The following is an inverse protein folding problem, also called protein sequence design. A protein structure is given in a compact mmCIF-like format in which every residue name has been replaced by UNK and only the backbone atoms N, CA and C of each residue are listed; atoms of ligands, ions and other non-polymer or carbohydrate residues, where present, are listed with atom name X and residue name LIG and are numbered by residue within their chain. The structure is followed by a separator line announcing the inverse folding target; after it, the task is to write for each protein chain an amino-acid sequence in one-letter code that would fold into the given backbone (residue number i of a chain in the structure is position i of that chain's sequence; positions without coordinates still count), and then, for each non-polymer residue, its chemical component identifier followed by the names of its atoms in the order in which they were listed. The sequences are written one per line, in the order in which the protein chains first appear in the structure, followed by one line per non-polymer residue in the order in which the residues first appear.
data_IF_674951876868
#
_entry.id   IF_674951876868
#
_cell.length_a   1.000
_cell.length_b   1.000
_cell.length_c   1.000
_cell.angle_alpha   90.00
_cell.angle_beta   90.00
_cell.angle_gamma   90.00
#
_symmetry.space_group_name_H-M   'P 1'
#
loop_
_entity.id
_entity.type
_entity.pdbx_description
1 polymer ?
#
# COMPACT_ATOMS: atom_id res chain seq x y z
N UNK A 1 0.07 25.29 15.80
CA UNK A 1 -1.16 25.73 15.34
C UNK A 1 -1.97 26.54 15.64
N UNK A 2 -2.59 27.86 15.35
CA UNK A 2 -3.78 28.19 15.75
C UNK A 2 -5.26 27.27 15.73
N UNK A 3 -6.17 27.53 16.78
CA UNK A 3 -7.33 27.21 16.58
C UNK A 3 -8.22 27.14 15.33
N UNK A 4 -8.91 26.50 15.25
CA UNK A 4 -9.62 26.37 14.08
C UNK A 4 -11.19 27.05 14.35
N UNK A 5 -11.53 28.32 13.65
CA UNK A 5 -12.93 28.97 14.00
C UNK A 5 -13.97 27.90 13.49
N UNK A 6 -14.70 28.25 14.45
CA UNK A 6 -16.27 27.50 14.67
C UNK A 6 -16.88 27.56 13.19
N UNK A 7 -17.12 26.32 12.70
CA UNK A 7 -17.55 25.97 11.52
C UNK A 7 -19.18 26.49 10.52
N UNK A 8 -18.96 27.50 10.24
CA UNK A 8 -20.46 27.64 9.64
C UNK A 8 -21.01 26.00 8.88
N UNK A 9 -22.25 26.54 9.42
CA UNK A 9 -23.57 25.77 8.69
C UNK A 9 -23.02 25.20 7.16
N UNK A 10 -23.00 26.08 6.13
CA UNK A 10 -23.03 26.96 4.53
C UNK A 10 -21.42 25.88 3.95
N UNK A 11 -20.35 26.13 5.31
CA UNK A 11 -19.26 25.19 4.85
C UNK A 11 -19.29 23.82 5.41
N UNK A 12 -20.04 23.35 6.20
CA UNK A 12 -20.10 21.94 6.53
C UNK A 12 -20.89 21.37 5.40
N UNK A 13 -22.04 21.45 4.89
CA UNK A 13 -22.51 21.51 3.56
C UNK A 13 -22.09 21.28 2.30
N UNK A 14 -21.07 22.60 2.09
CA UNK A 14 -20.25 22.33 0.93
C UNK A 14 -18.80 21.27 1.34
N UNK A 15 -18.23 21.36 1.80
CA UNK A 15 -17.63 20.13 2.37
C UNK A 15 -17.66 19.10 2.72
N UNK A 16 -19.11 18.65 3.17
CA UNK A 16 -19.35 17.02 3.48
C UNK A 16 -19.32 16.24 1.88
N UNK A 17 -19.41 16.15 1.01
CA UNK A 17 -19.73 15.74 -0.30
C UNK A 17 -18.13 15.95 -0.37
N UNK A 18 -17.32 16.64 -0.53
CA UNK A 18 -15.90 16.56 -0.85
C UNK A 18 -14.89 15.91 -0.38
N UNK A 19 -15.05 15.75 0.75
CA UNK A 19 -14.70 14.62 1.98
C UNK A 19 -15.17 13.29 1.63
N UNK A 20 -16.16 13.33 1.11
CA UNK A 20 -17.29 11.52 1.16
C UNK A 20 -16.46 11.13 -0.37
N UNK A 21 -16.27 11.99 -0.84
CA UNK A 21 -15.31 11.77 -2.74
C UNK A 21 -14.15 11.30 -2.45
N UNK A 22 -13.55 12.45 -1.60
CA UNK A 22 -11.66 12.21 -0.76
C UNK A 22 -11.69 10.83 -0.66
N UNK A 23 -12.76 10.56 0.08
CA UNK A 23 -12.33 8.85 0.75
C UNK A 23 -13.24 7.78 0.18
N UNK A 24 -14.02 7.78 -0.55
CA UNK A 24 -14.37 7.04 -1.82
C UNK A 24 -12.84 6.85 -2.71
N UNK A 25 -12.09 7.97 -3.00
CA UNK A 25 -11.44 8.37 -4.15
C UNK A 25 -9.99 7.08 -3.15
N UNK A 26 -9.77 7.40 -1.90
CA UNK A 26 -9.04 6.39 -1.44
C UNK A 26 -9.38 4.79 -1.63
N UNK A 27 -10.73 4.32 -1.45
CA UNK A 27 -11.20 3.06 -1.57
C UNK A 27 -10.63 2.57 -3.20
N UNK A 28 -10.67 3.75 -4.16
CA UNK A 28 -10.50 3.50 -5.73
C UNK A 28 -9.27 3.46 -6.31
N UNK A 29 -8.69 4.51 -5.14
CA UNK A 29 -7.16 4.69 -5.75
C UNK A 29 -6.96 5.77 -6.97
N UNK A 30 -8.25 6.44 -6.90
CA UNK A 30 -8.23 7.60 -8.10
C UNK A 30 -7.70 8.79 -7.65
N UNK A 31 -6.34 8.80 -8.07
CA UNK A 31 -5.46 9.94 -8.08
C UNK A 31 -6.32 11.26 -8.32
N UNK A 32 -6.87 11.21 -9.59
CA UNK A 32 -7.64 12.22 -10.32
C UNK A 32 -8.53 12.80 -10.14
N UNK A 33 -9.79 11.94 -9.40
CA UNK A 33 -10.78 12.48 -8.40
C UNK A 33 -10.37 13.24 -6.60
N UNK A 34 -9.81 11.96 -6.44
CA UNK A 34 -8.73 12.53 -5.43
C UNK A 34 -7.93 14.44 -5.24
N UNK A 35 -7.66 14.10 -6.37
CA UNK A 35 -7.09 16.04 -7.03
C UNK A 35 -7.91 16.92 -6.90
N UNK A 36 -8.92 16.71 -7.64
CA UNK A 36 -10.15 17.25 -7.71
C UNK A 36 -11.03 17.99 -6.83
N UNK A 37 -11.03 16.67 -5.72
CA UNK A 37 -11.80 16.96 -4.43
C UNK A 37 -10.65 18.07 -3.23
N UNK A 38 -9.63 17.35 -3.45
CA UNK A 38 -8.54 18.16 -2.41
C UNK A 38 -8.30 19.54 -2.97
N UNK A 39 -8.68 20.00 -3.94
CA UNK A 39 -8.19 21.40 -4.51
C UNK A 39 -9.47 21.95 -4.17
N UNK A 40 -10.60 21.22 -4.00
CA UNK A 40 -11.71 22.45 -4.01
C UNK A 40 -11.75 22.38 -2.50
N UNK A 41 -11.49 21.41 -1.60
CA UNK A 41 -10.89 21.36 -0.40
C UNK A 41 -9.75 22.61 0.70
N UNK A 42 -9.14 22.60 -0.41
CA UNK A 42 -8.04 23.89 -0.23
C UNK A 42 -8.53 25.26 0.05
N UNK A 43 -9.20 25.19 -1.86
CA UNK A 43 -9.92 26.41 -1.84
C UNK A 43 -10.91 27.22 -0.63
N UNK A 44 -11.64 26.12 -0.12
CA UNK A 44 -12.85 26.29 1.04
C UNK A 44 -12.11 26.53 2.28
N UNK A 45 -11.15 25.69 2.68
CA UNK A 45 -10.96 25.61 3.70
C UNK A 45 -9.72 26.48 4.14
N UNK A 46 -8.58 27.19 3.23
CA UNK A 46 -7.57 28.06 3.26
C UNK A 46 -8.16 29.19 3.41
N UNK A 47 -9.21 30.07 2.86
CA UNK A 47 -9.59 30.91 2.68
C UNK A 47 -10.44 31.69 4.04
N UNK A 48 -10.37 30.48 4.72
CA UNK A 48 -11.34 30.62 6.21
C UNK A 48 -10.60 30.14 7.10
N UNK A 49 -9.23 29.89 7.40
CA UNK A 49 -8.47 29.80 8.56
C UNK A 49 -8.72 28.06 9.09
N UNK A 50 -9.60 26.77 7.97
CA UNK A 50 -9.59 25.63 8.77
C UNK A 50 -8.27 24.78 8.57
N UNK A 51 -7.37 25.77 9.31
CA UNK A 51 -6.17 24.48 8.76
C UNK A 51 -6.45 23.30 9.18
N UNK A 52 -6.49 23.15 10.33
CA UNK A 52 -6.41 21.50 11.29
C UNK A 52 -7.01 20.48 10.17
N UNK A 53 -8.62 20.80 9.66
CA UNK A 53 -9.43 20.15 9.22
C UNK A 53 -8.90 20.13 7.65
N UNK A 54 -8.21 21.14 7.17
CA UNK A 54 -7.29 21.12 5.75
C UNK A 54 -5.99 20.17 5.92
N UNK A 55 -5.55 19.92 6.95
CA UNK A 55 -3.91 19.16 7.03
C UNK A 55 -4.38 17.63 7.41
N UNK A 56 -6.09 17.42 7.73
CA UNK A 56 -6.38 16.14 7.75
C UNK A 56 -7.10 15.05 6.53
N UNK A 57 -7.39 16.21 5.97
CA UNK A 57 -7.51 15.88 4.37
C UNK A 57 -6.67 15.56 3.23
N UNK A 58 -5.64 16.66 3.58
CA UNK A 58 -4.18 16.67 2.75
C UNK A 58 -3.29 14.97 3.35
N UNK A 59 -3.66 14.74 4.66
CA UNK A 59 -3.15 13.53 5.10
C UNK A 59 -3.75 12.06 4.11
N UNK A 60 -5.15 12.60 3.83
CA UNK A 60 -5.50 11.47 3.09
C UNK A 60 -5.18 11.22 1.54
N UNK A 61 -4.94 12.37 0.94
CA UNK A 61 -5.07 13.09 -0.21
C UNK A 61 -3.12 12.46 -0.35
N UNK A 62 -2.43 12.79 0.54
CA UNK A 62 -1.18 12.43 0.58
C UNK A 62 -1.20 10.73 0.19
N UNK A 63 -1.58 9.96 1.25
CA UNK A 63 -1.77 8.91 1.01
C UNK A 63 -2.19 8.31 -0.13
N UNK A 64 -3.39 8.87 -0.75
CA UNK A 64 -3.61 8.33 -2.31
C UNK A 64 -2.29 8.69 -3.43
N UNK A 65 -2.17 9.62 -3.51
CA UNK A 65 -0.88 9.60 -3.85
C UNK A 65 0.28 9.16 -3.85
N UNK A 66 0.66 8.31 -2.57
CA UNK A 66 1.32 7.20 -2.51
C UNK A 66 1.58 6.09 -2.82
N UNK A 67 0.09 5.92 -2.70
CA UNK A 67 -0.72 4.54 -3.53
C UNK A 67 -0.65 4.42 -5.05
N UNK A 68 -0.28 5.83 -5.28
CA UNK A 68 -0.33 5.64 -6.86
C UNK A 68 1.09 5.59 -7.17
N UNK A 69 2.09 6.09 -6.85
CA UNK A 69 3.53 5.25 -7.18
C UNK A 69 4.38 7.15 -7.08
N UNK A 70 3.26 8.03 -6.98
CA UNK A 70 3.56 9.46 -7.72
C UNK A 70 4.54 9.88 -5.87
N UNK A 71 5.54 9.03 -5.53
CA UNK A 71 6.50 9.06 -4.13
C UNK A 71 6.70 10.47 -3.85
N UNK A 72 7.45 11.43 -4.80
CA UNK A 72 8.03 12.64 -5.09
C UNK A 72 6.74 13.75 -4.11
N UNK A 73 5.67 13.85 -5.11
CA UNK A 73 4.70 14.56 -4.44
C UNK A 73 4.45 14.12 -3.34
N UNK A 74 3.88 12.79 -3.35
CA UNK A 74 3.77 12.49 -1.61
C UNK A 74 4.84 13.04 -0.37
N UNK A 75 6.05 12.83 -0.36
CA UNK A 75 6.83 13.04 0.32
C UNK A 75 7.28 14.58 0.28
N UNK A 76 7.03 15.71 -0.77
CA UNK A 76 6.78 16.85 -0.66
C UNK A 76 5.60 17.64 0.25
N UNK A 77 4.68 16.80 -0.13
CA UNK A 77 3.58 16.90 0.74
C UNK A 77 3.36 16.61 2.33
N UNK A 78 3.98 15.61 2.92
CA UNK A 78 3.70 14.95 4.22
C UNK A 78 5.28 16.06 4.41
N UNK A 79 6.32 16.08 4.42
CA UNK A 79 7.19 17.11 4.94
C UNK A 79 6.65 18.46 5.25
N UNK A 80 5.72 19.01 4.11
CA UNK A 80 5.04 20.46 4.12
C UNK A 80 3.96 19.99 5.68
N UNK A 81 2.88 18.82 5.76
CA UNK A 81 2.51 19.35 6.65
C UNK A 81 3.44 18.69 8.06
N UNK A 82 4.23 18.23 8.13
CA UNK A 82 5.50 17.82 9.24
C UNK A 82 5.67 19.17 9.84
N UNK A 83 5.68 20.78 9.10
CA UNK A 83 5.66 21.74 9.36
C UNK A 83 5.35 22.56 9.90
N UNK A 84 3.39 22.22 9.72
CA UNK A 84 2.60 22.97 10.14
C UNK A 84 1.69 22.07 11.11
N UNK A 85 1.67 21.20 11.35
CA UNK A 85 1.39 20.25 12.91
C UNK A 85 2.09 20.20 13.95
N UNK A 86 1.61 20.06 15.57
CA UNK A 86 2.41 20.06 16.42
C UNK A 86 2.78 18.75 16.47
N UNK A 87 4.19 18.76 17.06
CA UNK A 87 4.98 17.49 17.23
C UNK A 87 4.78 16.24 17.57
N UNK A 88 3.22 16.42 18.65
CA UNK A 88 2.62 15.52 19.56
C UNK A 88 1.28 14.85 18.69
N UNK A 89 1.31 15.48 18.04
CA UNK A 89 -0.16 15.83 17.32
C UNK A 89 -0.32 14.24 16.20
N UNK A 90 -1.60 13.72 16.79
CA UNK A 90 -2.12 12.70 15.59
C UNK A 90 -1.55 12.82 14.36
N UNK A 91 -2.03 13.94 13.81
CA UNK A 91 -1.61 14.26 12.64
C UNK A 91 0.21 13.81 12.19
N UNK A 92 0.96 14.25 12.70
CA UNK A 92 2.37 14.73 12.55
C UNK A 92 2.94 12.72 13.01
N UNK A 93 2.06 11.84 13.62
CA UNK A 93 2.38 10.29 13.51
C UNK A 93 2.20 9.68 12.62
N UNK A 94 0.65 9.97 11.77
CA UNK A 94 -0.17 9.73 10.79
C UNK A 94 1.11 10.31 9.54
N UNK A 95 1.59 11.60 8.75
CA UNK A 95 2.43 11.80 8.38
C UNK A 95 4.23 11.36 8.79
N UNK A 96 4.51 11.32 9.71
CA UNK A 96 6.26 10.25 9.66
C UNK A 96 5.58 8.76 9.35
N UNK A 97 4.78 8.14 9.74
CA UNK A 97 4.11 6.48 9.19
C UNK A 97 4.22 6.95 7.30
N UNK A 98 3.76 7.61 7.04
CA UNK A 98 3.56 7.74 5.12
C UNK A 98 4.77 7.97 4.64
N UNK A 99 5.60 9.14 5.34
CA UNK A 99 7.09 9.05 5.13
C UNK A 99 7.84 8.04 5.09
N UNK A 100 7.63 7.55 6.26
CA UNK A 100 8.76 5.61 5.97
C UNK A 100 8.42 5.00 5.06
N UNK A 101 6.82 5.11 4.86
CA UNK A 101 6.97 3.81 3.13
C UNK A 101 7.60 4.94 2.29
N UNK A 102 6.91 5.76 2.02
CA UNK A 102 7.47 6.50 1.19
C UNK A 102 9.08 6.37 0.76
N UNK A 103 9.88 6.76 1.84
CA UNK A 103 11.29 6.99 1.63
C UNK A 103 12.09 5.06 1.45
N UNK A 104 11.05 4.53 2.49
CA UNK A 104 11.63 2.99 1.97
C UNK A 104 11.24 2.65 0.14
N UNK A 105 10.16 2.46 0.15
CA UNK A 105 10.27 2.63 -1.37
C UNK A 105 10.83 3.32 -2.33
N UNK A 106 11.62 4.67 -1.89
CA UNK A 106 12.48 5.13 -2.76
C UNK A 106 13.47 4.52 -2.60
N UNK A 107 13.97 3.32 -1.48
CA UNK A 107 15.25 3.16 -1.02
C UNK A 107 16.23 4.23 -0.35
N UNK A 108 15.63 4.87 0.19
CA UNK A 108 16.36 6.18 0.91
C UNK A 108 16.53 5.99 2.31
N UNK A 109 17.33 5.88 2.94
CA UNK A 109 17.95 5.53 4.65
C UNK A 109 16.85 6.40 5.32
N UNK A 110 16.54 7.55 4.74
CA UNK A 110 16.10 9.03 5.61
C UNK A 110 14.00 7.94 6.15
N UNK A 111 14.13 7.08 5.61
CA UNK A 111 12.95 5.99 6.12
C UNK A 111 13.00 5.54 7.47
N UNK A 112 13.99 5.23 8.27
CA UNK A 112 14.42 4.98 9.28
C UNK A 112 14.71 5.97 10.49
N UNK A 113 14.75 7.54 9.77
CA UNK A 113 14.56 8.58 10.58
C UNK A 113 12.76 8.79 11.01
N UNK A 114 12.39 8.51 9.57
CA UNK A 114 10.89 8.95 9.64
C UNK A 114 9.94 7.56 11.12
N UNK A 115 10.63 6.22 11.01
CA UNK A 115 10.08 5.25 11.45
C UNK A 115 10.74 5.68 12.84
N UNK A 116 11.62 6.13 13.29
CA UNK A 116 11.58 6.53 14.94
C UNK A 116 11.13 7.53 15.60
N UNK A 117 10.76 8.26 14.88
CA UNK A 117 9.55 9.46 15.14
C UNK A 117 8.23 8.96 15.02
N UNK A 118 7.91 8.20 14.49
CA UNK A 118 6.62 6.75 14.31
C UNK A 118 6.46 6.35 15.61
N UNK A 119 7.53 5.72 15.90
CA UNK A 119 7.56 4.74 16.91
C UNK A 119 6.82 5.49 18.66
N UNK A 120 8.09 6.54 18.91
CA UNK A 120 8.26 7.46 20.00
C UNK A 120 6.55 8.14 19.87
N UNK A 121 6.10 8.19 18.77
CA UNK A 121 4.44 8.88 19.05
C UNK A 121 3.46 7.70 19.62
N UNK A 122 3.58 6.71 19.12
CA UNK A 122 2.45 5.44 19.56
C UNK A 122 1.97 5.78 20.57
N UNK A 123 3.36 6.16 21.78
CA UNK A 123 2.22 6.48 23.15
C UNK A 123 1.55 7.45 23.63
N UNK A 124 0.97 8.54 22.24
CA UNK A 124 -0.13 9.42 22.37
C UNK A 124 -1.32 8.46 21.82
N UNK A 125 -1.43 7.14 21.95
CA UNK A 125 -2.27 6.64 21.34
C UNK A 125 -2.88 6.08 22.91
N UNK A 126 -3.89 6.33 23.44
CA UNK A 126 -4.61 6.18 24.42
C UNK A 126 -4.57 4.81 24.42
N UNK A 127 -5.42 4.19 24.02
CA UNK A 127 -6.03 2.62 23.95
C UNK A 127 -5.07 1.72 23.33
N UNK A 128 -4.51 0.74 24.78
CA UNK A 128 -3.82 -0.13 24.28
C UNK A 128 -3.77 -1.17 22.81
N UNK A 129 -5.01 -1.28 23.08
CA UNK A 129 -5.69 -2.36 21.84
C UNK A 129 -5.87 -1.48 20.66
N UNK A 130 -5.82 0.23 20.39
CA UNK A 130 -5.26 0.08 19.25
C UNK A 130 -3.57 0.66 18.81
N UNK A 131 -3.09 0.57 20.10
CA UNK A 131 -1.43 0.84 19.78
C UNK A 131 -1.18 -0.56 19.35
N UNK A 132 -1.82 -1.64 20.18
CA UNK A 132 -1.35 -2.64 19.64
C UNK A 132 -1.64 -3.16 17.83
N UNK A 133 -2.64 -2.92 17.82
CA UNK A 133 -3.63 -2.90 16.03
C UNK A 133 -2.32 -1.77 14.81
N UNK A 134 -1.83 -0.67 15.89
CA UNK A 134 -0.83 -0.03 15.36
C UNK A 134 0.32 -0.30 14.47
N UNK A 135 0.89 -0.90 15.99
CA UNK A 135 2.03 -1.42 15.86
C UNK A 135 2.15 -2.52 15.08
N UNK A 136 0.94 -3.85 14.60
CA UNK A 136 1.21 -4.97 14.07
C UNK A 136 1.18 -4.00 12.49
N UNK A 137 -0.16 -3.30 12.62
CA UNK A 137 -0.18 -2.70 11.04
C UNK A 137 1.12 -2.12 10.06
N UNK A 138 1.77 -1.35 11.38
CA UNK A 138 2.76 -0.59 10.19
C UNK A 138 3.73 -1.24 10.52
N UNK A 139 4.27 -1.93 11.64
CA UNK A 139 5.77 -3.25 11.05
C UNK A 139 5.53 -3.93 10.16
N UNK A 140 4.17 -4.85 10.44
CA UNK A 140 3.70 -5.59 8.90
C UNK A 140 3.94 -4.94 7.57
N UNK A 141 3.19 -3.31 7.18
CA UNK A 141 3.44 -2.96 5.82
C UNK A 141 5.23 -2.47 5.53
N UNK A 142 5.77 -2.02 6.90
CA UNK A 142 7.08 -1.49 6.63
C UNK A 142 7.69 -2.79 5.65
N UNK A 143 7.83 -4.28 6.78
CA UNK A 143 8.08 -5.11 6.31
C UNK A 143 7.43 -6.04 5.18
N UNK A 144 6.26 -5.45 4.64
CA UNK A 144 6.02 -5.38 3.12
C UNK A 144 6.06 -5.10 1.85
N UNK A 145 7.10 -3.74 2.11
CA UNK A 145 7.44 -2.56 1.74
C UNK A 145 8.96 -3.25 1.42
N UNK A 146 9.74 -3.91 2.02
CA UNK A 146 10.87 -4.21 2.41
C UNK A 146 11.20 -5.85 1.04
N UNK A 147 10.26 -6.63 1.20
CA UNK A 147 9.85 -7.76 0.35
C UNK A 147 9.88 -7.45 -0.71
N UNK A 148 8.93 -6.53 -0.79
CA UNK A 148 8.64 -5.70 -2.37
C UNK A 148 9.86 -5.19 -2.87
N UNK A 149 11.05 -4.62 -1.80
CA UNK A 149 12.06 -4.32 -2.43
C UNK A 149 13.23 -4.98 -2.78
N UNK A 150 13.16 -5.86 -1.80
CA UNK A 150 14.18 -7.23 -2.23
C UNK A 150 13.66 -7.80 -3.69
N UNK A 151 12.93 -7.61 -4.14
CA UNK A 151 12.16 -8.31 -5.71
C UNK A 151 12.70 -7.32 -6.58
N UNK A 152 12.58 -5.57 -5.98
CA UNK A 152 13.01 -4.99 -7.24
C UNK A 152 14.01 -4.57 -7.27
N UNK A 153 14.99 -4.90 -6.36
CA UNK A 153 16.45 -5.36 -6.45
C UNK A 153 17.12 -6.11 -7.37
N UNK A 154 16.68 -7.55 -6.95
CA UNK A 154 16.84 -8.89 -7.34
C UNK A 154 15.90 -8.65 -9.05
N UNK A 155 15.70 -7.40 -9.41
CA UNK A 155 15.15 -7.26 -10.42
C UNK A 155 15.99 -8.26 -12.03
N UNK A 156 15.49 -8.99 -12.42
CA UNK A 156 15.76 -9.62 -13.68
C UNK A 156 14.66 -9.53 -14.65
N UNK A 157 14.89 -8.91 -16.38
CA UNK A 157 13.71 -8.49 -17.29
C UNK A 157 13.37 -10.10 -17.90
N UNK A 158 12.42 -10.67 -17.28
CA UNK A 158 12.06 -11.64 -18.08
C UNK A 158 11.02 -11.31 -19.02
N UNK A 159 10.47 -11.86 -19.95
CA UNK A 159 9.71 -11.87 -21.18
C UNK A 159 7.54 -12.39 -20.63
N UNK A 160 7.60 -11.62 -21.04
CA UNK A 160 5.90 -11.82 -20.39
C UNK A 160 5.02 -12.82 -21.15
N UNK A 161 5.06 -12.97 -22.67
CA UNK A 161 4.82 -14.20 -23.37
C UNK A 161 5.12 -15.47 -22.39
N UNK A 162 6.51 -15.69 -22.13
CA UNK A 162 6.93 -16.73 -21.63
C UNK A 162 6.08 -16.91 -19.98
N UNK A 163 6.22 -15.99 -19.02
CA UNK A 163 5.59 -15.61 -18.26
C UNK A 163 4.41 -16.38 -18.20
N UNK A 164 3.67 -15.90 -19.26
CA UNK A 164 2.12 -16.01 -19.54
C UNK A 164 2.09 -17.83 -19.99
N UNK A 165 3.10 -18.35 -20.98
CA UNK A 165 3.08 -19.59 -20.84
C UNK A 165 3.52 -20.65 -20.21
N UNK A 166 4.46 -20.22 -18.99
CA UNK A 166 4.88 -20.94 -17.89
C UNK A 166 3.45 -20.96 -17.12
N UNK A 167 3.13 -20.33 -16.63
CA UNK A 167 1.52 -19.94 -15.61
C UNK A 167 0.33 -20.66 -16.18
N UNK A 168 -0.09 -20.99 -17.61
CA UNK A 168 -0.70 -21.63 -17.71
C UNK A 168 -0.12 -23.40 -17.94
N UNK A 169 0.96 -23.49 -18.20
CA UNK A 169 1.53 -24.83 -17.57
C UNK A 169 1.56 -25.02 -16.33
N UNK A 170 1.67 -24.69 -15.40
CA UNK A 170 1.52 -24.76 -14.27
C UNK A 170 -0.41 -24.96 -13.46
N UNK A 171 -1.18 -24.43 -14.14
CA UNK A 171 -2.26 -24.57 -14.17
C UNK A 171 -2.61 -25.77 -14.93
N UNK A 172 -2.46 -26.70 -15.97
CA UNK A 172 -2.49 -27.29 -16.62
C UNK A 172 -1.87 -28.73 -15.73
N UNK A 173 -0.71 -28.89 -15.28
CA UNK A 173 -0.22 -29.31 -14.52
C UNK A 173 -1.00 -29.61 -13.25
N UNK A 174 -1.92 -28.99 -12.41
CA UNK A 174 -2.92 -29.38 -11.36
C UNK A 174 -1.67 -28.51 -10.43
N UNK A 175 -0.99 -28.16 -10.74
CA UNK A 175 0.36 -27.31 -9.40
C UNK A 175 -1.20 -27.15 -8.26
N UNK A 176 -0.32 -26.99 -6.98
CA UNK A 176 -1.22 -26.49 -6.18
C UNK A 176 -0.90 -25.11 -5.86
N UNK A 177 -1.89 -24.03 -5.06
CA UNK A 177 -1.47 -22.94 -4.98
C UNK A 177 -0.39 -22.87 -3.85
N UNK A 178 -0.38 -24.05 -3.18
CA UNK A 178 0.99 -23.97 -2.41
C UNK A 178 2.42 -24.08 -2.52
N UNK A 179 2.03 -25.01 -4.00
CA UNK A 179 3.41 -24.78 -5.13
C UNK A 179 3.82 -23.34 -5.99
N UNK A 180 2.69 -23.10 -5.64
CA UNK A 180 2.41 -21.26 -6.30
C UNK A 180 3.21 -20.39 -5.37
N UNK A 181 2.72 -20.12 -4.12
CA UNK A 181 3.37 -19.58 -3.37
C UNK A 181 4.59 -19.87 -2.61
N UNK A 182 5.06 -21.50 -2.53
CA UNK A 182 6.57 -21.63 -2.46
C UNK A 182 7.38 -21.21 -3.79
N UNK A 183 6.79 -20.81 -4.53
CA UNK A 183 7.58 -20.71 -6.02
C UNK A 183 7.58 -18.97 -5.96
N UNK A 184 6.66 -18.30 -5.23
CA UNK A 184 6.61 -16.84 -5.35
C UNK A 184 6.99 -16.89 -3.96
N UNK A 185 7.34 -17.03 -2.63
CA UNK A 185 8.44 -17.26 -1.84
C UNK A 185 9.53 -17.14 -1.90
N UNK A 186 10.12 -18.12 -2.45
CA UNK A 186 11.75 -18.50 -2.93
C UNK A 186 12.15 -17.55 -4.37
N UNK A 187 11.48 -16.46 -4.64
CA UNK A 187 12.34 -15.40 -5.20
C UNK A 187 12.71 -14.20 -4.28
N UNK A 188 12.50 -14.25 -3.06
CA UNK A 188 13.02 -13.28 -1.98
C UNK A 188 14.33 -14.25 -1.20
N UNK A 189 15.14 -13.10 -1.47
CA UNK A 189 16.83 -13.55 -1.18
C UNK A 189 16.58 -13.69 0.46
N UNK A 190 17.45 -14.47 1.21
CA UNK A 190 17.29 -14.91 2.31
C UNK A 190 18.30 -13.30 3.04
N UNK A 191 19.18 -12.94 2.75
CA UNK A 191 19.63 -12.03 3.06
C UNK A 191 18.49 -10.72 3.60
N UNK A 192 17.37 -10.58 3.20
CA UNK A 192 16.78 -9.54 3.64
C UNK A 192 16.21 -9.98 5.21
N UNK A 193 16.05 -11.13 5.74
CA UNK A 193 15.65 -11.29 6.96
C UNK A 193 17.07 -10.30 7.92
N UNK A 194 18.14 -10.35 7.38
CA UNK A 194 18.68 -9.28 8.44
C UNK A 194 18.60 -7.99 8.33
N UNK A 195 17.92 -7.33 7.55
CA UNK A 195 17.26 -6.24 7.47
C UNK A 195 15.87 -6.27 8.20
N UNK A 196 15.71 -7.18 7.84
CA UNK A 196 13.76 -6.82 8.86
C UNK A 196 14.03 -7.41 10.42
N UNK A 197 15.43 -7.94 10.84
CA UNK A 197 15.66 -7.54 12.26
C UNK A 197 16.61 -6.55 12.41
N UNK A 198 16.94 -6.07 11.85
CA UNK A 198 17.46 -4.86 12.27
C UNK A 198 16.01 -3.73 12.17
N UNK A 199 15.86 -3.79 11.62
CA UNK A 199 14.19 -2.36 11.45
C UNK A 199 13.31 -3.03 13.21
N UNK A 200 13.61 -4.07 12.99
CA UNK A 200 13.01 -4.63 14.32
C UNK A 200 13.45 -4.40 15.58
N UNK A 201 14.94 -3.98 15.84
CA UNK A 201 15.77 -3.36 16.71
C UNK A 201 15.46 -2.70 16.77
N UNK A 202 15.29 -1.61 15.54
CA UNK A 202 15.04 -0.32 15.96
C UNK A 202 13.69 -0.17 16.72
N UNK A 203 12.75 -0.86 16.53
CA UNK A 203 11.54 -0.79 17.50
C UNK A 203 11.74 -1.28 18.39
N UNK A 204 12.06 -2.08 19.13
CA UNK A 204 13.03 -2.55 20.29
C UNK A 204 13.54 -1.75 21.21
N UNK A 205 14.42 -1.00 20.78
CA UNK A 205 15.15 -0.09 21.38
C UNK A 205 14.39 1.26 21.46
N UNK A 206 13.94 1.57 20.32
CA UNK A 206 12.92 2.77 20.57
C UNK A 206 11.74 2.85 21.23
N UNK A 207 10.81 1.91 21.29
CA UNK A 207 9.78 1.49 22.27
C UNK A 207 9.91 1.67 23.53
N UNK A 208 8.97 2.18 24.46
CA UNK A 208 8.27 1.63 25.99
C UNK A 208 8.26 0.21 25.97
N UNK A 209 8.96 -0.38 27.09
CA UNK A 209 8.77 -1.30 27.37
C UNK A 209 7.70 -2.15 27.64
N UNK A 210 6.68 -1.52 28.55
CA UNK A 210 5.15 -1.77 28.14
C UNK A 210 4.54 -2.48 26.50
N UNK A 211 4.89 -1.52 25.36
CA UNK A 211 4.52 -1.85 24.34
C UNK A 211 5.53 -2.96 23.31
N UNK A 212 6.36 -3.33 24.17
CA UNK A 212 7.62 -4.32 22.98
C UNK A 212 5.95 -5.85 23.09
N UNK A 213 5.80 -5.77 24.58
CA UNK A 213 4.81 -7.11 24.29
C UNK A 213 3.54 -6.97 23.56
N UNK A 214 3.03 -5.90 22.78
CA UNK A 214 2.37 -5.70 21.52
C UNK A 214 2.92 -6.00 20.24
N UNK A 215 3.90 -6.15 20.28
CA UNK A 215 4.55 -6.65 19.14
C UNK A 215 4.36 -7.81 18.42
N UNK A 216 4.04 -8.08 17.19
CA UNK A 216 3.56 -9.13 16.36
C UNK A 216 5.26 -9.77 16.10
N UNK A 217 4.62 -11.29 16.17
CA UNK A 217 6.42 -12.09 16.54
C UNK A 217 6.87 -11.94 14.39
N UNK A 218 8.09 -11.76 14.71
CA UNK A 218 8.56 -11.65 13.44
C UNK A 218 8.36 -12.77 12.37
N UNK A 219 8.54 -12.35 11.02
CA UNK A 219 8.88 -13.63 9.97
C UNK A 219 9.82 -14.70 9.60
N UNK A 220 9.50 -15.99 9.79
CA UNK A 220 10.55 -16.51 9.35
C UNK A 220 10.38 -16.36 8.15
N UNK A 221 11.58 -16.24 7.46
CA UNK A 221 11.67 -16.43 5.76
C UNK A 221 12.20 -17.64 5.34
N UNK A 222 12.56 -18.38 6.43
CA UNK A 222 12.51 -20.14 5.90
C UNK A 222 11.11 -20.78 5.18
N UNK A 223 9.89 -20.24 6.15
CA UNK A 223 8.63 -20.80 5.65
C UNK A 223 8.17 -19.64 4.06
N UNK A 224 9.02 -20.10 3.15
CA UNK A 224 9.16 -19.68 2.15
C UNK A 224 7.53 -19.58 1.29
N UNK A 225 6.77 -20.54 1.62
CA UNK A 225 5.23 -20.53 1.74
C UNK A 225 4.50 -19.40 2.28
N UNK A 226 4.60 -19.07 3.17
CA UNK A 226 4.17 -17.85 3.98
C UNK A 226 4.48 -16.53 3.44
N UNK A 227 5.94 -16.41 2.91
CA UNK A 227 6.30 -15.35 2.38
C UNK A 227 5.52 -14.72 1.35
N UNK A 228 5.26 -16.05 0.48
CA UNK A 228 4.84 -16.02 -0.81
C UNK A 228 3.25 -15.65 -0.60
N UNK A 229 2.36 -16.12 0.55
CA UNK A 229 0.53 -15.91 0.60
C UNK A 229 1.80 -14.14 0.94
N UNK A 230 1.95 -13.93 1.58
CA UNK A 230 2.26 -12.06 2.29
C UNK A 230 2.42 -11.46 0.96
N UNK A 231 3.63 -12.24 0.38
CA UNK A 231 4.23 -11.04 -1.10
C UNK A 231 2.64 -10.97 -1.96
N UNK A 232 1.86 -12.20 -2.13
CA UNK A 232 0.70 -12.10 -2.90
C UNK A 232 -0.27 -11.18 -2.35
N UNK A 233 -0.66 -10.55 -1.12
CA UNK A 233 -1.42 -9.51 -0.35
C UNK A 233 -0.25 -8.35 -0.60
N UNK A 234 0.38 -8.37 -0.57
CA UNK A 234 1.06 -7.14 -0.56
C UNK A 234 1.05 -6.75 -2.54
N UNK A 235 1.53 -7.26 -3.34
CA UNK A 235 1.58 -7.15 -4.47
C UNK A 235 0.16 -6.95 -5.05
N UNK A 236 -0.92 -7.89 -4.27
CA UNK A 236 -2.43 -7.77 -4.97
C UNK A 236 -2.62 -6.79 -4.91
N UNK A 237 -2.66 -5.75 -4.11
CA UNK A 237 -2.96 -4.35 -4.07
C UNK A 237 -2.79 -3.51 -4.81
N UNK A 238 -1.56 -3.82 -5.35
CA UNK A 238 -1.07 -3.02 -6.65
C UNK A 238 -1.54 -3.24 -7.83
N UNK A 239 -1.44 -4.79 -8.55
CA UNK A 239 -2.20 -5.52 -9.28
C UNK A 239 -3.62 -4.66 -9.70
N UNK A 240 -4.37 -4.57 -8.54
CA UNK A 240 -5.56 -4.64 -8.11
C UNK A 240 -6.14 -3.00 -8.75
N UNK A 241 -5.04 -1.98 -8.73
CA UNK A 241 -5.07 -0.63 -9.50
C UNK A 241 -5.61 -1.30 -11.37
N UNK A 242 -4.51 -2.12 -11.59
CA UNK A 242 -4.86 -2.42 -13.09
C UNK A 242 -5.92 -3.22 -13.70
N UNK A 243 -6.16 -3.92 -12.59
CA UNK A 243 -7.29 -5.30 -12.80
C UNK A 243 -8.83 -4.64 -12.44
N UNK A 244 -9.13 -3.43 -11.48
CA UNK A 244 -10.53 -3.40 -10.93
C UNK A 244 -11.08 -2.20 -11.12
N UNK A 245 -10.25 -1.33 -12.01
CA UNK A 245 -10.67 0.34 -11.96
C UNK A 245 -12.46 0.44 -12.40
N UNK A 246 -12.53 1.24 -11.71
CA UNK A 246 -14.42 1.13 -12.46
C UNK A 246 -14.68 2.28 -13.50
N UNK A 247 -15.04 1.55 -14.84
CA UNK A 247 -14.12 2.66 -15.90
C UNK A 247 -14.09 1.21 -17.34
N UNK A 248 -15.08 1.55 -17.97
CA UNK A 248 -15.19 0.60 -19.24
C UNK A 248 -13.94 -0.38 -19.28
N UNK A 249 -13.74 -1.58 -19.25
CA UNK A 249 -13.02 -2.19 -20.20
C UNK A 249 -12.49 -4.27 -20.04
N UNK A 250 -12.35 -3.66 -18.48
CA UNK A 250 -12.66 -5.45 -18.43
C UNK A 250 -13.82 -6.44 -18.66
N UNK A 251 -14.70 -6.06 -17.70
CA UNK A 251 -16.18 -6.67 -18.12
C UNK A 251 -16.70 -6.45 -19.11
N UNK A 252 -16.60 -5.44 -20.05
CA UNK A 252 -16.97 -5.30 -21.31
C UNK A 252 -16.12 -6.09 -22.31
N UNK A 253 -15.03 -6.43 -22.43
CA UNK A 253 -14.26 -7.23 -22.85
C UNK A 253 -14.66 -9.00 -22.42
N UNK A 254 -14.46 -9.34 -21.27
CA UNK A 254 -15.40 -10.46 -21.02
C UNK A 254 -16.80 -10.55 -21.80
N UNK A 255 -18.14 -9.73 -21.93
CA UNK A 255 -18.95 -9.63 -22.29
C UNK A 255 -18.95 -9.91 -23.47
N UNK A 256 -18.00 -9.15 -24.68
CA UNK A 256 -17.30 -8.87 -25.97
C UNK A 256 -17.59 -10.46 -26.58
N UNK A 257 -16.99 -11.67 -25.64
CA UNK A 257 -17.16 -12.77 -26.49
C UNK A 257 -15.61 -13.02 -27.36
N UNK A 258 -14.43 -12.44 -25.91
CA UNK A 258 -12.76 -12.59 -26.31
C UNK A 258 -13.23 -14.40 -25.57
N UNK A 259 -13.04 -15.78 -26.81
CA UNK A 259 -12.70 -16.62 -26.44
C UNK A 259 -11.61 -16.88 -25.27
N UNK A 260 -12.23 -18.07 -24.83
CA UNK A 260 -11.29 -18.21 -23.15
C UNK A 260 -9.70 -18.04 -22.83
N UNK A 261 -9.35 -18.51 -23.63
CA UNK A 261 -7.31 -18.24 -24.31
C UNK A 261 -7.43 -16.84 -24.28
N UNK A 262 -7.96 -15.87 -25.21
CA UNK A 262 -7.52 -14.24 -25.33
C UNK A 262 -7.91 -13.74 -23.97
N UNK A 263 -9.00 -13.88 -23.44
CA UNK A 263 -9.05 -13.55 -21.91
C UNK A 263 -8.29 -13.81 -20.84
N UNK A 264 -7.80 -14.84 -20.75
CA UNK A 264 -6.41 -15.09 -19.69
C UNK A 264 -5.31 -14.56 -20.30
N UNK A 265 -5.24 -14.42 -21.69
CA UNK A 265 -3.77 -13.66 -22.26
C UNK A 265 -3.62 -12.15 -21.81
N UNK A 266 -5.13 -11.89 -21.44
CA UNK A 266 -5.44 -10.45 -21.72
C UNK A 266 -5.27 -10.04 -19.94
N UNK A 267 -5.33 -10.95 -19.19
CA UNK A 267 -5.25 -10.53 -17.98
C UNK A 267 -4.17 -11.01 -17.41
N UNK A 268 -3.23 -11.92 -17.92
CA UNK A 268 -1.83 -12.16 -17.70
C UNK A 268 -1.11 -11.52 -17.85
N UNK A 269 -1.43 -10.36 -19.12
CA UNK A 269 -0.53 -9.44 -19.81
C UNK A 269 -0.77 -7.97 -19.00
N UNK A 270 -1.67 -7.81 -18.24
CA UNK A 270 -2.46 -7.16 -17.37
C UNK A 270 -1.47 -7.03 -16.09
N UNK A 271 -1.70 -8.26 -15.26
CA UNK A 271 -0.59 -8.22 -14.42
C UNK A 271 0.82 -8.21 -14.39
N UNK A 272 1.31 -8.85 -15.97
CA UNK A 272 2.95 -8.70 -15.90
C UNK A 272 3.56 -6.83 -16.09
N UNK A 273 2.43 -6.28 -16.92
CA UNK A 273 2.86 -4.80 -17.09
C UNK A 273 2.34 -4.04 -15.87
N UNK A 274 1.98 -4.75 -14.88
CA UNK A 274 1.68 -4.24 -13.49
C UNK A 274 2.69 -4.29 -12.55
N UNK A 275 3.57 -5.60 -12.77
CA UNK A 275 4.64 -5.72 -11.98
C UNK A 275 5.58 -5.61 -12.60
N UNK A 276 5.77 -4.56 -14.40
CA UNK A 276 7.13 -4.31 -14.70
C UNK A 276 6.78 -2.42 -14.60
N UNK A 277 5.59 -1.91 -14.09
CA UNK A 277 5.59 -0.48 -13.79
C UNK A 277 5.87 -0.37 -12.06
N UNK A 278 5.91 -1.62 -11.26
CA UNK A 278 6.51 -1.54 -10.21
C UNK A 278 8.20 -2.07 -10.01
N UNK A 279 8.93 -2.60 -11.54
CA UNK A 279 10.31 -2.57 -11.07
C UNK A 279 10.56 -3.93 -11.20
N UNK A 280 9.53 -4.74 -11.15
CA UNK A 280 9.44 -6.58 -10.36
C UNK A 280 9.37 -7.15 -12.08
N UNK A 281 10.54 -7.35 -12.22
CA UNK A 281 10.73 -8.71 -13.19
C UNK A 281 11.07 -9.63 -13.31
N UNK A 282 11.14 -10.21 -12.48
CA UNK A 282 11.38 -11.87 -11.96
C UNK A 282 10.36 -12.45 -12.38
N UNK A 283 10.63 -14.05 -13.63
CA UNK A 283 9.86 -14.51 -13.99
C UNK A 283 9.25 -15.65 -13.44
N UNK A 284 9.86 -15.78 -12.02
CA UNK A 284 9.41 -16.88 -10.94
C UNK A 284 7.75 -15.87 -10.60
N UNK A 285 8.38 -14.60 -10.10
CA UNK A 285 7.18 -13.71 -9.65
C UNK A 285 6.13 -13.70 -10.16
N UNK A 286 6.27 -13.10 -11.81
CA UNK A 286 5.21 -13.16 -12.65
C UNK A 286 4.33 -14.19 -13.14
N UNK A 287 4.94 -15.41 -13.34
CA UNK A 287 4.37 -16.99 -13.05
C UNK A 287 3.39 -17.01 -12.13
N UNK A 288 3.94 -16.96 -10.68
CA UNK A 288 3.43 -17.84 -9.81
C UNK A 288 1.92 -16.58 -9.43
N UNK A 289 2.39 -14.77 -9.61
CA UNK A 289 1.27 -14.19 -9.23
C UNK A 289 0.34 -14.55 -10.84
N UNK A 290 0.27 -14.64 -11.67
CA UNK A 290 -0.39 -14.90 -13.01
C UNK A 290 -0.97 -15.84 -12.42
N UNK A 291 -0.43 -17.06 -12.07
CA UNK A 291 -1.15 -18.47 -12.21
C UNK A 291 -2.58 -18.52 -11.02
N UNK A 292 -1.60 -17.85 -9.57
CA UNK A 292 -2.69 -17.62 -8.73
C UNK A 292 -3.73 -16.38 -9.12
N UNK A 293 -3.75 -15.50 -9.86
CA UNK A 293 -4.78 -14.98 -10.29
C UNK A 293 -5.83 -15.46 -11.33
N UNK A 294 -5.49 -16.18 -12.34
CA UNK A 294 -6.31 -16.80 -13.32
C UNK A 294 -7.31 -18.13 -12.40
N UNK A 295 -7.00 -18.91 -11.17
CA UNK A 295 -7.61 -19.57 -10.57
C UNK A 295 -8.45 -19.00 -9.65
N UNK A 296 -8.79 -17.31 -9.41
CA UNK A 296 -9.66 -17.05 -9.19
C UNK A 296 -10.79 -15.89 -9.93
N UNK A 297 -11.95 -15.50 -9.88
CA UNK A 297 -12.50 -15.05 -10.64
C UNK A 297 -12.14 -13.22 -10.51
N UNK A 298 -12.68 -12.90 -11.62
CA UNK A 298 -12.05 -11.33 -11.17
C UNK A 298 -12.54 -10.69 -9.93
N UNK A 299 -13.89 -10.79 -10.26
CA UNK A 299 -14.56 -10.33 -8.46
C UNK A 299 -14.26 -10.64 -7.42
N UNK A 300 -13.69 -12.08 -7.05
CA UNK A 300 -13.43 -12.45 -6.26
C UNK A 300 -11.98 -11.65 -5.84
N UNK A 301 -11.03 -11.66 -6.98
CA UNK A 301 -9.69 -10.87 -7.15
C UNK A 301 -10.16 -9.09 -6.69
N UNK A 302 -11.06 -8.74 -7.01
CA UNK A 302 -11.36 -7.35 -6.76
C UNK A 302 -12.05 -7.26 -5.01
N UNK A 303 -12.70 -7.91 -4.72
CA UNK A 303 -12.96 -8.06 -3.49
C UNK A 303 -11.47 -8.15 -2.38
N UNK A 304 -11.22 -8.80 -2.48
CA UNK A 304 -9.85 -9.78 -1.45
C UNK A 304 -8.81 -9.16 -1.97
N UNK A 305 -8.77 -8.36 -3.02
CA UNK A 305 -7.68 -7.27 -2.63
C UNK A 305 -7.92 -5.85 -2.47
N UNK A 306 -8.97 -5.51 -2.42
CA UNK A 306 -9.71 -4.18 -2.43
C UNK A 306 -8.80 -3.14 -1.36
N UNK A 307 -8.24 -1.98 -1.45
CA UNK A 307 -7.39 -1.29 -0.74
C UNK A 307 -7.75 -0.95 0.51
N UNK A 308 -7.28 -0.97 1.50
CA UNK A 308 -7.08 -0.31 2.57
C UNK A 308 -6.69 0.21 3.38
N UNK A 309 -7.10 1.68 3.66
CA UNK A 309 -6.22 2.91 4.07
C UNK A 309 -5.11 2.54 5.72
N UNK A 310 -4.25 2.39 5.79
CA UNK A 310 -2.95 2.41 6.63
C UNK A 310 -3.59 3.81 7.71
N UNK A 311 -4.49 4.21 7.14
CA UNK A 311 -4.63 4.96 8.20
C UNK A 311 -6.33 4.56 9.09
N UNK A 312 -6.17 3.32 8.45
CA UNK A 312 -8.28 2.87 8.82
C UNK A 312 -8.32 2.39 10.34
N UNK A 313 -6.91 1.43 10.71
CA UNK A 313 -6.83 1.07 12.03
C UNK A 313 -7.07 1.91 13.10
N UNK A 314 -7.38 3.39 12.97
CA UNK A 314 -7.71 4.48 13.94
C UNK A 314 -7.87 4.64 15.42
#
# INVERSE_FOLDING_TARGET
MPRDPKMTKLIKEKLHPLEANLKQSLQDYDSANANISMQRIQNLLRSEGYESRLMQNKLIYFEIIMENDNLNVAISGLEGILKKVSGSSRMFLEANSLLTICHLRKGDAKYKKHMRRTIKLVRNITSEKKRKEFHSYFLQRIEDEMLIRNLIENHEKSDNKEAYNLAIEMLKNNKSENDMYLLLGSQVDNSIQVQIENNRNIYYLDLDAKDIKLLPLPPKLSEKHKVGKRLRKAIGKTIWKKLCIKGEDFDTLTKKGLEGTSFYMGMSLAIALALDNLEIGNLGVKVSLIALSLRISTNVFCEMFAPTSIMSHR
#
